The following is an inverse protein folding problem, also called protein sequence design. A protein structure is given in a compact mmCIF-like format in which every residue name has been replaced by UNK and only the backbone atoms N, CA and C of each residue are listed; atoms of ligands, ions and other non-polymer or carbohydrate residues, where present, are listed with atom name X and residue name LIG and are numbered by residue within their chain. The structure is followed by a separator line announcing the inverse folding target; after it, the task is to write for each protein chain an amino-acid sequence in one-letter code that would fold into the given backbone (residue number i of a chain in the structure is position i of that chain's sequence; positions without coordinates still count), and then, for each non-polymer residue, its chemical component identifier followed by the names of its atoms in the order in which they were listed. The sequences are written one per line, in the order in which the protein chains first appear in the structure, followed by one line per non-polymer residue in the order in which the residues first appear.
data_IF_563175541105
#
_entry.id   IF_563175541105
#
_cell.length_a   1.000
_cell.length_b   1.000
_cell.length_c   1.000
_cell.angle_alpha   90.00
_cell.angle_beta   90.00
_cell.angle_gamma   90.00
#
_symmetry.space_group_name_H-M   'P 1'
#
loop_
_entity.id
_entity.type
_entity.pdbx_description
1 polymer ?
#
# COMPACT_ATOMS: atom_id res chain seq x y z
N UNK A 1 18.97 1.64 -7.84
CA UNK A 1 18.65 1.72 -6.43
C UNK A 1 18.77 3.70 -6.04
N UNK A 2 17.55 3.68 -6.48
CA UNK A 2 17.52 5.62 -6.30
C UNK A 2 17.44 5.78 -4.69
N UNK A 3 18.21 6.06 -3.52
CA UNK A 3 18.21 6.79 -2.61
C UNK A 3 17.52 8.01 -2.42
N UNK A 4 17.64 9.12 -3.43
CA UNK A 4 16.58 10.48 -3.78
C UNK A 4 15.06 10.44 -2.65
N UNK A 5 14.65 11.36 -2.15
CA UNK A 5 14.00 11.67 -1.60
C UNK A 5 13.16 12.73 -2.54
N UNK A 6 11.65 12.31 -2.79
CA UNK A 6 11.21 13.52 -3.65
C UNK A 6 10.05 13.88 -2.52
N UNK A 7 9.29 15.10 -2.63
CA UNK A 7 8.60 15.86 -1.92
C UNK A 7 7.16 15.49 -2.69
N UNK A 8 6.14 14.80 -1.51
CA UNK A 8 5.15 14.09 -2.09
C UNK A 8 4.13 14.56 -2.71
N UNK A 9 4.34 15.81 -3.38
CA UNK A 9 3.97 17.17 -3.86
C UNK A 9 4.07 16.50 -5.55
N UNK A 10 5.02 16.04 -5.79
CA UNK A 10 5.94 15.39 -6.49
C UNK A 10 5.20 14.15 -7.27
N UNK A 11 4.70 13.32 -6.33
CA UNK A 11 4.18 11.88 -6.48
C UNK A 11 2.71 12.04 -7.28
N UNK A 12 1.72 13.40 -5.93
CA UNK A 12 0.59 13.74 -6.23
C UNK A 12 0.52 14.56 -7.79
N UNK A 13 1.07 15.45 -7.95
CA UNK A 13 0.79 15.89 -9.36
C UNK A 13 1.23 14.31 -10.72
N UNK A 14 2.00 13.23 -10.18
CA UNK A 14 1.82 12.62 -11.33
C UNK A 14 1.01 11.69 -11.53
N UNK A 15 0.40 11.49 -10.32
CA UNK A 15 -0.82 10.78 -10.38
C UNK A 15 -2.01 11.86 -11.03
N UNK A 16 -2.15 13.36 -10.86
CA UNK A 16 -3.01 13.91 -11.20
C UNK A 16 -2.39 14.55 -12.65
N UNK A 17 -1.66 14.33 -13.09
CA UNK A 17 -1.33 14.32 -14.60
C UNK A 17 -1.42 13.01 -15.49
N UNK A 18 -1.15 12.30 -14.95
CA UNK A 18 -1.95 10.99 -15.20
C UNK A 18 -3.62 9.71 -15.65
N UNK A 19 -3.94 11.29 -14.67
CA UNK A 19 -5.30 10.82 -14.70
C UNK A 19 -6.02 12.15 -15.69
N UNK A 20 -5.22 13.05 -16.05
CA UNK A 20 -6.31 14.14 -17.38
C UNK A 20 -5.11 13.76 -18.57
N UNK A 21 -4.02 12.80 -19.16
CA UNK A 21 -3.67 12.70 -19.63
C UNK A 21 -4.38 11.25 -20.29
N UNK A 22 -4.88 10.67 -19.44
CA UNK A 22 -5.59 9.10 -19.47
C UNK A 22 -7.13 9.34 -19.72
N UNK A 23 -7.40 10.44 -19.43
CA UNK A 23 -9.65 10.40 -19.03
C UNK A 23 -9.85 9.57 -17.95
N UNK A 24 -8.90 9.51 -16.93
CA UNK A 24 -8.81 8.20 -16.28
C UNK A 24 -9.55 8.71 -14.41
N UNK A 25 -10.45 8.34 -13.80
CA UNK A 25 -10.61 8.85 -12.00
C UNK A 25 -9.28 8.38 -11.87
N UNK A 26 -9.27 9.12 -10.60
CA UNK A 26 -7.95 8.63 -9.89
C UNK A 26 -8.21 7.21 -9.11
N UNK A 27 -9.24 6.74 -8.96
CA UNK A 27 -9.50 5.72 -8.53
C UNK A 27 -8.87 4.44 -9.39
N UNK A 28 -9.07 4.76 -10.18
CA UNK A 28 -8.48 3.93 -11.53
C UNK A 28 -6.81 3.82 -11.48
N UNK A 29 -6.32 4.83 -11.65
CA UNK A 29 -4.83 5.27 -11.71
C UNK A 29 -4.10 4.56 -10.74
N UNK A 30 -4.50 4.62 -9.80
CA UNK A 30 -4.03 4.54 -8.27
C UNK A 30 -4.32 2.78 -8.00
N UNK A 31 -5.55 2.33 -8.61
CA UNK A 31 -5.49 0.62 -8.53
C UNK A 31 -4.65 -0.17 -9.45
N UNK A 32 -4.14 0.48 -11.01
CA UNK A 32 -3.11 0.27 -11.69
C UNK A 32 -1.74 0.13 -11.31
N UNK A 33 -2.31 1.33 -10.90
CA UNK A 33 0.44 1.51 -10.34
C UNK A 33 -0.21 0.80 -8.97
N UNK A 34 -1.02 0.69 -7.91
CA UNK A 34 -0.82 -0.81 -7.07
C UNK A 34 -0.64 -1.99 -7.88
N UNK A 35 -1.50 -2.46 -8.47
CA UNK A 35 -1.19 -3.56 -9.11
C UNK A 35 -0.20 -3.99 -9.62
N UNK A 36 0.74 -2.84 -10.50
CA UNK A 36 1.96 -2.82 -11.18
C UNK A 36 3.12 -2.81 -10.04
N UNK A 37 3.29 -1.65 -9.00
CA UNK A 37 3.91 -1.86 -7.94
C UNK A 37 4.16 -3.35 -7.08
N UNK A 38 3.12 -3.97 -7.21
CA UNK A 38 3.07 -5.29 -6.22
C UNK A 38 4.21 -6.35 -7.55
N UNK A 39 3.63 -6.27 -8.69
CA UNK A 39 4.68 -7.09 -9.59
C UNK A 39 5.63 -6.81 -9.75
N UNK A 40 6.05 -5.56 -9.55
CA UNK A 40 7.54 -4.68 -9.85
C UNK A 40 8.61 -4.76 -8.68
N UNK A 41 7.87 -4.98 -7.06
CA UNK A 41 8.44 -5.76 -5.81
C UNK A 41 8.82 -7.24 -6.22
N UNK A 42 7.79 -7.89 -7.23
CA UNK A 42 8.64 -9.80 -7.30
C UNK A 42 9.78 -9.28 -8.07
N UNK A 43 9.32 -8.45 -9.53
CA UNK A 43 10.89 -8.47 -10.66
C UNK A 43 11.86 -7.78 -9.84
N UNK A 44 11.84 -7.09 -9.05
CA UNK A 44 13.11 -6.65 -8.13
C UNK A 44 13.60 -7.29 -7.00
N UNK A 45 13.16 -8.49 -7.14
CA UNK A 45 13.99 -9.48 -5.95
C UNK A 45 12.95 -9.74 -4.62
N UNK A 46 12.13 -9.16 -4.42
CA UNK A 46 11.38 -8.94 -2.98
C UNK A 46 10.31 -9.88 -3.48
N UNK A 47 10.22 -10.89 -3.94
CA UNK A 47 9.09 -12.04 -3.96
C UNK A 47 9.54 -12.69 -2.73
N UNK A 48 10.95 -13.36 -2.41
CA UNK A 48 10.89 -13.80 -1.08
C UNK A 48 10.41 -13.59 0.34
N UNK A 49 11.21 -11.73 0.23
CA UNK A 49 10.54 -11.13 1.14
C UNK A 49 8.62 -10.90 1.60
N UNK A 50 8.21 -10.70 0.33
CA UNK A 50 6.85 -10.73 0.53
C UNK A 50 5.97 -12.41 1.09
N UNK A 51 6.79 -13.50 0.38
CA UNK A 51 6.20 -15.00 0.90
C UNK A 51 6.35 -14.87 2.34
N UNK A 52 7.43 -14.43 3.12
CA UNK A 52 7.50 -14.73 4.14
C UNK A 52 6.22 -13.34 5.78
N UNK A 53 5.60 -12.31 4.65
CA UNK A 53 4.32 -11.69 5.65
C UNK A 53 3.23 -12.37 5.59
N UNK A 54 3.23 -13.84 5.37
CA UNK A 54 1.91 -14.58 5.79
C UNK A 54 1.74 -15.67 4.87
N UNK A 55 0.85 -16.52 5.32
CA UNK A 55 0.24 -17.56 4.77
C UNK A 55 -1.44 -16.94 3.94
N UNK A 56 -2.20 -16.26 4.73
CA UNK A 56 -3.17 -15.46 4.44
C UNK A 56 -3.30 -13.57 4.10
N UNK A 57 -3.89 -13.11 3.66
CA UNK A 57 -4.28 -11.70 3.82
C UNK A 57 -4.11 -11.09 4.76
N UNK A 58 -4.57 -11.70 6.05
CA UNK A 58 -5.06 -10.77 7.43
C UNK A 58 -3.08 -10.62 7.69
N UNK A 59 -2.81 -11.73 7.80
CA UNK A 59 -1.25 -12.04 8.38
C UNK A 59 -0.46 -11.31 7.63
N UNK A 60 -0.43 -11.28 6.03
CA UNK A 60 0.37 -10.18 5.19
C UNK A 60 -0.06 -8.56 5.25
N UNK A 61 -1.48 -8.76 6.14
CA UNK A 61 -1.23 -6.72 6.49
C UNK A 61 -0.58 -6.62 7.83
N UNK A 62 -1.06 -7.34 8.64
CA UNK A 62 -0.71 -7.07 10.06
C UNK A 62 1.00 -7.70 9.95
N UNK A 63 1.97 -7.74 8.90
CA UNK A 63 3.23 -7.99 8.82
C UNK A 63 3.92 -6.53 8.19
N UNK A 64 3.05 -5.89 7.47
CA UNK A 64 3.43 -4.59 6.70
C UNK A 64 4.26 -3.66 7.52
N UNK A 65 4.00 -3.71 8.72
CA UNK A 65 4.45 -2.95 9.84
C UNK A 65 6.03 -3.39 9.71
N UNK A 66 6.25 -4.43 10.01
CA UNK A 66 7.56 -5.30 10.34
C UNK A 66 8.36 -5.37 8.75
N UNK A 67 7.92 -5.47 8.00
CA UNK A 67 7.98 -5.14 6.69
C UNK A 67 8.58 -3.87 6.13
N UNK A 68 8.47 -2.71 7.09
CA UNK A 68 8.55 -1.23 6.49
C UNK A 68 9.96 -1.34 7.41
N UNK A 69 9.32 -1.47 8.87
CA UNK A 69 10.65 -1.47 9.69
C UNK A 69 11.96 -2.05 9.14
N UNK A 70 12.03 -3.30 8.32
CA UNK A 70 13.24 -3.86 7.77
C UNK A 70 13.80 -2.81 6.88
N UNK A 71 12.49 -2.52 6.02
CA UNK A 71 13.30 -1.73 4.86
C UNK A 71 13.81 -0.25 5.26
N UNK A 72 13.47 0.45 6.50
CA UNK A 72 14.06 1.82 6.93
C UNK A 72 15.34 1.15 7.87
N UNK A 73 16.11 -0.17 7.67
CA UNK A 73 17.15 -0.44 7.86
C UNK A 73 17.99 0.02 6.48
N UNK A 74 17.94 -0.22 4.98
CA UNK A 74 18.04 -0.01 3.73
C UNK A 74 18.03 1.47 3.29
N UNK A 75 16.60 1.80 3.43
CA UNK A 75 16.17 3.29 3.14
C UNK A 75 15.74 3.75 4.58
N UNK A 76 17.13 4.98 5.05
CA UNK A 76 16.96 5.68 6.23
C UNK A 76 16.14 6.96 6.37
N UNK A 77 15.65 7.21 5.21
CA UNK A 77 14.74 8.48 5.15
C UNK A 77 13.49 8.08 4.98
N UNK A 78 13.46 6.42 5.02
CA UNK A 78 11.97 6.13 4.70
C UNK A 78 10.61 6.67 5.68
N UNK A 79 9.74 7.12 5.40
CA UNK A 79 8.68 7.98 6.06
C UNK A 79 7.27 6.70 5.75
N UNK A 80 7.77 5.77 6.16
CA UNK A 80 6.81 4.36 5.89
C UNK A 80 4.99 4.78 6.76
N UNK A 81 3.55 4.25 6.06
CA UNK A 81 2.82 4.26 7.29
C UNK A 81 2.85 2.82 7.88
N UNK A 82 2.17 3.06 9.54
CA UNK A 82 1.68 2.31 10.03
C UNK A 82 0.29 2.00 10.14
N UNK A 83 -0.03 0.40 9.42
CA UNK A 83 -1.24 -0.46 9.23
C UNK A 83 -1.56 -1.39 10.40
N UNK A 84 -2.47 -1.55 10.75
CA UNK A 84 -3.08 -2.36 11.74
C UNK A 84 -4.15 -2.55 11.61
N UNK A 85 -4.80 -3.95 11.87
CA UNK A 85 -6.18 -4.83 11.93
C UNK A 85 -6.54 -4.68 12.97
N UNK A 86 -8.20 -4.15 13.44
CA UNK A 86 -8.54 -5.07 14.46
C UNK A 86 -9.66 -5.72 13.29
N UNK A 87 -10.43 -7.05 14.42
CA UNK A 87 -10.93 -8.28 14.18
C UNK A 87 -12.36 -7.53 14.86
N UNK A 88 -13.40 -7.21 14.10
CA UNK A 88 -14.68 -7.30 15.21
C UNK A 88 -15.49 -8.71 15.63
N UNK A 89 -16.31 -8.72 16.88
CA UNK A 89 -17.17 -10.19 17.19
C UNK A 89 -17.91 -10.30 16.12
N UNK A 90 -18.74 -9.65 15.06
CA UNK A 90 -19.42 -9.23 14.09
C UNK A 90 -18.48 -10.05 12.33
N UNK A 91 -16.97 -10.27 12.78
CA UNK A 91 -16.92 -10.93 11.61
C UNK A 91 -15.94 -9.77 10.69
N UNK A 92 -16.49 -8.49 11.24
CA UNK A 92 -15.83 -7.27 9.90
C UNK A 92 -14.16 -7.06 10.47
N UNK A 93 -13.56 -6.84 9.66
CA UNK A 93 -12.03 -6.03 10.01
C UNK A 93 -12.07 -4.76 9.71
N UNK A 94 -11.58 -4.18 11.03
CA UNK A 94 -11.33 -2.37 10.73
C UNK A 94 -9.44 -2.14 10.30
N UNK A 95 -9.22 -1.73 9.42
CA UNK A 95 -8.01 -1.61 8.95
C UNK A 95 -7.55 0.22 9.59
N UNK A 96 -7.06 0.07 10.23
CA UNK A 96 -6.03 0.96 10.72
C UNK A 96 -5.43 1.70 10.04
N UNK A 97 -5.20 2.94 9.46
CA UNK A 97 -4.14 3.35 8.87
C UNK A 97 -3.52 4.44 9.39
N UNK A 98 -2.34 4.68 9.72
CA UNK A 98 -1.73 6.14 10.23
C UNK A 98 -0.44 6.69 9.22
N UNK A 99 -0.34 7.56 8.88
CA UNK A 99 0.72 8.21 8.37
C UNK A 99 0.67 9.39 8.73
N UNK A 100 2.16 10.27 8.55
CA UNK A 100 2.80 11.75 8.31
C UNK A 100 2.18 12.34 6.81
N UNK A 101 2.37 11.15 5.81
CA UNK A 101 2.03 11.59 4.50
C UNK A 101 0.66 12.19 3.74
N UNK A 102 0.38 13.26 4.42
CA UNK A 102 -1.15 14.00 3.81
C UNK A 102 -1.97 13.39 2.08
N UNK A 103 -2.48 13.25 2.03
CA UNK A 103 -3.05 12.81 0.66
C UNK A 103 -2.65 11.47 -0.09
N UNK A 104 -1.69 11.09 0.54
CA UNK A 104 -1.45 9.51 0.00
C UNK A 104 -1.98 8.31 1.07
N UNK A 105 -2.83 8.44 1.62
CA UNK A 105 -3.94 7.61 2.52
C UNK A 105 -4.46 6.73 0.53
N UNK A 106 -4.69 7.27 -0.15
CA UNK A 106 -5.38 6.56 -1.05
C UNK A 106 -4.63 5.80 -1.76
N UNK A 107 -3.08 5.41 -1.53
CA UNK A 107 -2.48 4.33 -1.88
C UNK A 107 -2.50 3.34 -0.99
N UNK A 108 -2.81 3.63 0.82
CA UNK A 108 -2.69 2.45 1.14
C UNK A 108 -4.25 1.47 1.24
N UNK A 109 -5.50 2.41 0.36
CA UNK A 109 -6.48 1.49 -0.08
C UNK A 109 -5.80 0.10 -0.47
N UNK A 110 -5.89 -0.95 -0.08
CA UNK A 110 -4.81 -2.22 0.06
C UNK A 110 -4.26 -2.47 -1.06
N UNK A 111 -3.16 -2.65 -1.26
CA UNK A 111 -2.26 -3.46 -1.85
C UNK A 111 -2.82 -5.28 -1.65
N UNK A 112 -3.24 -5.23 -2.97
CA UNK A 112 -3.85 -6.78 -3.14
C UNK A 112 -4.24 -7.41 -4.68
N UNK A 113 -3.76 -8.91 -4.88
CA UNK A 113 -4.09 -8.66 -6.00
C UNK A 113 -5.44 -9.32 -6.19
N UNK A 114 -5.96 -8.86 -7.64
CA UNK A 114 -7.61 -8.47 -8.01
C UNK A 114 -8.38 -9.33 -6.90
N UNK A 115 -8.10 -10.53 -6.78
CA UNK A 115 -9.08 -11.76 -6.55
C UNK A 115 -9.23 -11.22 -4.48
N UNK A 116 -8.66 -10.73 -4.04
CA UNK A 116 -8.67 -10.03 -2.42
C UNK A 116 -9.85 -8.50 -2.20
N UNK A 117 -9.90 -8.04 -3.12
CA UNK A 117 -10.54 -7.09 -3.01
C UNK A 117 -11.80 -7.33 -3.03
N UNK A 118 -12.27 -8.30 -4.11
CA UNK A 118 -14.17 -8.58 -3.87
C UNK A 118 -14.38 -9.45 -3.02
N UNK A 119 -13.09 -9.51 -2.23
CA UNK A 119 -13.61 -10.86 -0.62
C UNK A 119 -13.82 -9.51 0.41
N UNK A 120 -13.89 -8.50 0.41
CA UNK A 120 -13.67 -6.95 1.40
C UNK A 120 -14.93 -6.22 1.81
N UNK A 121 -16.20 -6.66 1.67
CA UNK A 121 -17.58 -5.85 2.12
C UNK A 121 -17.38 -5.13 3.58
N UNK A 122 -16.55 -5.73 4.21
CA UNK A 122 -16.43 -5.49 5.52
C UNK A 122 -14.92 -4.70 6.17
N UNK A 123 -14.32 -4.25 4.81
CA UNK A 123 -13.11 -3.57 5.30
C UNK A 123 -13.20 -2.06 5.32
N UNK A 124 -12.99 -1.42 6.57
CA UNK A 124 -13.31 -0.13 6.75
C UNK A 124 -12.10 0.68 6.85
N UNK A 125 -11.63 1.66 6.10
CA UNK A 125 -10.12 2.27 5.92
C UNK A 125 -10.78 3.48 7.22
N UNK A 126 -9.63 3.86 8.69
CA UNK A 126 -9.93 4.64 9.19
C UNK A 126 -8.09 5.34 9.36
N UNK A 127 -8.15 6.63 8.66
CA UNK A 127 -7.54 7.45 8.92
C UNK A 127 -7.35 8.23 9.98
#
# INVERSE_FOLDING_TARGET
MTYEIYDDVITLRLVQEACTMLDMPSEVVLKLFREYFFSFCKMAGYDTMLRTLGGNLVEFIENLDALHSYLALSYQEMNAPSIRVEKNDDGRMLLHYYSDRKGLQCLAKVFGPLELCDLLPHFRLQT
#
